data_IF_458765793047
#
_entry.id   IF_458765793047
#
_cell.length_a   1.000
_cell.length_b   1.000
_cell.length_c   1.000
_cell.angle_alpha   90.00
_cell.angle_beta   90.00
_cell.angle_gamma   90.00
#
_symmetry.space_group_name_H-M   'P 1'
#
loop_
_entity.id
_entity.type
_entity.pdbx_description
1 polymer ?
#
# COMPACT_ATOMS: atom_id res chain seq x y z
N UNK A 1 -11.70 -17.35 8.76
CA UNK A 1 -12.44 -16.44 7.33
C UNK A 1 -12.39 -14.82 7.93
N UNK A 2 -12.31 -13.48 7.28
CA UNK A 2 -12.18 -12.47 7.44
C UNK A 2 -11.84 -11.27 7.12
N UNK A 3 -11.90 -10.12 6.80
CA UNK A 3 -12.28 -9.28 5.91
C UNK A 3 -10.98 -8.16 5.87
N UNK A 4 -10.76 -7.58 5.04
CA UNK A 4 -9.77 -6.73 4.45
C UNK A 4 -10.79 -5.15 4.49
N UNK A 5 -10.41 -4.07 5.17
CA UNK A 5 -11.21 -2.79 4.71
C UNK A 5 -10.54 -1.66 4.00
N UNK A 6 -10.96 -1.13 2.98
CA UNK A 6 -10.48 -0.68 2.30
C UNK A 6 -10.64 1.28 2.95
N UNK A 7 -9.47 1.31 2.21
CA UNK A 7 -9.23 2.94 2.86
C UNK A 7 -9.47 3.38 3.99
N UNK A 8 -9.75 2.64 5.32
CA UNK A 8 -10.32 2.94 6.24
C UNK A 8 -9.73 4.45 7.51
N UNK A 9 -8.30 4.64 7.04
CA UNK A 9 -8.09 5.59 7.38
C UNK A 9 -8.22 7.27 7.42
N UNK A 10 -9.40 6.92 6.69
CA UNK A 10 -10.28 8.33 5.86
C UNK A 10 -11.63 7.89 6.47
N UNK A 11 -12.37 7.42 7.79
CA UNK A 11 -13.39 6.86 7.61
C UNK A 11 -14.46 8.57 8.76
N UNK A 12 -12.89 9.14 9.58
CA UNK A 12 -13.73 10.55 10.54
C UNK A 12 -13.65 11.67 9.30
N UNK A 13 -14.44 12.46 8.89
CA UNK A 13 -14.30 13.44 7.89
C UNK A 13 -13.55 14.94 8.42
N UNK A 14 -13.67 15.20 9.71
CA UNK A 14 -13.23 16.44 10.65
C UNK A 14 -14.50 17.31 10.96
N UNK A 15 -15.70 16.77 10.10
CA UNK A 15 -16.77 18.00 10.36
C UNK A 15 -16.87 19.12 11.33
N UNK A 16 -16.52 18.63 12.27
CA UNK A 16 -16.52 19.43 13.47
C UNK A 16 -15.30 20.68 13.77
N UNK A 17 -14.80 20.59 12.45
CA UNK A 17 -13.68 22.08 12.51
C UNK A 17 -12.53 21.39 12.58
N UNK A 18 -11.53 19.91 12.75
CA UNK A 18 -10.87 19.41 13.04
C UNK A 18 -10.18 19.31 12.20
N UNK A 19 -10.53 18.77 11.01
CA UNK A 19 -9.76 19.12 9.42
C UNK A 19 -9.16 20.39 9.12
N UNK A 20 -8.32 20.03 8.53
CA UNK A 20 -7.40 21.73 8.16
C UNK A 20 -7.62 21.38 6.62
N UNK A 21 -9.16 22.64 6.67
CA UNK A 21 -9.36 22.96 5.52
C UNK A 21 -8.67 23.41 4.06
N UNK A 22 -7.45 24.51 4.25
CA UNK A 22 -6.20 24.23 3.26
C UNK A 22 -6.02 23.48 3.00
N UNK A 23 -6.42 22.04 3.64
CA UNK A 23 -5.29 20.95 2.76
C UNK A 23 -6.31 20.37 1.47
N UNK A 24 -5.70 19.95 0.66
CA UNK A 24 -6.70 19.41 -0.65
C UNK A 24 -7.81 18.41 0.13
N UNK A 25 -8.93 18.43 -0.27
CA UNK A 25 -10.04 16.87 0.21
C UNK A 25 -9.53 15.78 -0.10
N UNK A 26 -9.16 15.13 0.57
CA UNK A 26 -8.85 13.44 0.28
C UNK A 26 -7.71 13.25 0.91
N UNK A 27 -6.91 14.18 1.37
CA UNK A 27 -5.48 13.96 1.88
C UNK A 27 -4.90 14.41 3.64
N UNK A 28 -3.89 14.83 3.78
CA UNK A 28 -3.85 14.60 5.30
C UNK A 28 -5.12 15.17 6.37
N UNK A 29 -5.70 16.00 5.63
CA UNK A 29 -6.39 17.14 7.12
C UNK A 29 -7.74 15.67 7.30
N UNK A 30 -7.96 14.67 7.00
CA UNK A 30 -9.11 14.16 7.11
C UNK A 30 -8.40 12.40 7.55
N UNK A 31 -7.08 12.35 7.55
CA UNK A 31 -6.04 10.97 7.78
C UNK A 31 -5.94 10.86 9.07
N UNK A 32 -6.22 9.39 10.12
CA UNK A 32 -5.97 9.22 11.37
C UNK A 32 -6.50 9.71 11.97
N UNK A 33 -7.63 10.59 12.06
CA UNK A 33 -8.28 11.07 13.11
C UNK A 33 -9.03 10.05 14.61
N UNK A 34 -9.35 10.71 15.54
CA UNK A 34 -9.09 10.20 16.61
C UNK A 34 -10.68 9.26 16.67
N UNK A 35 -11.56 10.21 15.68
CA UNK A 35 -12.85 9.60 15.19
C UNK A 35 -13.03 8.21 14.83
N UNK A 36 -11.54 8.41 13.44
CA UNK A 36 -11.56 7.32 13.11
C UNK A 36 -11.69 5.75 13.72
N UNK A 37 -10.39 6.03 14.58
CA UNK A 37 -10.25 5.02 15.46
C UNK A 37 -10.92 3.93 16.20
N UNK A 38 -11.57 5.33 16.77
CA UNK A 38 -12.97 4.63 17.76
C UNK A 38 -14.04 4.55 16.90
N UNK A 39 -13.97 4.53 15.74
CA UNK A 39 -15.43 4.06 14.78
C UNK A 39 -14.90 2.33 14.18
N UNK A 40 -13.53 2.10 14.20
CA UNK A 40 -12.92 1.12 14.04
C UNK A 40 -12.78 -0.13 15.12
N UNK A 41 -12.86 0.71 16.45
CA UNK A 41 -12.80 -0.26 17.47
C UNK A 41 -14.31 -0.63 17.69
N UNK A 42 -15.17 0.35 17.70
CA UNK A 42 -16.75 -0.42 17.38
C UNK A 42 -16.84 -1.26 16.61
N UNK A 43 -16.73 -0.95 15.40
CA UNK A 43 -16.73 -2.38 14.34
C UNK A 43 -16.43 -3.45 14.50
N UNK A 44 -14.63 -3.78 14.64
CA UNK A 44 -14.12 -4.28 15.18
C UNK A 44 -15.18 -5.55 16.48
N UNK A 45 -15.32 -4.87 17.50
CA UNK A 45 -15.95 -5.04 18.65
C UNK A 45 -17.17 -5.99 18.27
N UNK A 46 -17.77 -4.95 17.56
CA UNK A 46 -19.01 -5.74 17.14
C UNK A 46 -19.21 -6.60 15.99
N UNK A 47 -18.51 -6.66 14.83
CA UNK A 47 -18.77 -7.41 13.81
C UNK A 47 -17.44 -8.59 13.74
N UNK A 48 -16.15 -8.56 14.43
CA UNK A 48 -14.77 -9.11 14.05
C UNK A 48 -15.00 -9.92 15.26
N UNK A 49 -14.70 -9.65 16.57
CA UNK A 49 -14.69 -10.21 17.79
C UNK A 49 -14.93 -11.43 18.07
N UNK A 50 -16.50 -11.09 17.72
CA UNK A 50 -17.62 -12.22 18.56
C UNK A 50 -17.68 -13.39 17.40
N UNK A 51 -16.99 -13.05 16.09
CA UNK A 51 -17.11 -14.82 14.95
C UNK A 51 -15.15 -15.04 15.19
N UNK A 52 -14.27 -14.47 16.17
CA UNK A 52 -12.93 -14.46 15.94
C UNK A 52 -12.86 -14.50 14.29
N UNK A 53 -13.08 -13.30 14.03
CA UNK A 53 -12.26 -12.56 12.42
C UNK A 53 -11.43 -12.34 12.40
N UNK A 54 -10.40 -12.70 11.32
CA UNK A 54 -9.06 -11.88 10.60
C UNK A 54 -9.64 -10.16 10.49
N UNK A 55 -8.93 -9.57 10.75
CA UNK A 55 -9.15 -8.08 10.22
C UNK A 55 -7.79 -7.70 9.63
N UNK A 56 -8.04 -6.90 8.48
CA UNK A 56 -6.81 -5.98 7.94
C UNK A 56 -7.02 -5.02 7.49
N UNK A 57 -6.76 -3.94 7.88
CA UNK A 57 -6.89 -2.52 7.87
C UNK A 57 -6.21 -2.13 6.65
N UNK A 58 -6.33 -1.31 5.65
CA UNK A 58 -5.94 -0.60 4.36
C UNK A 58 -5.65 1.05 5.01
N UNK A 59 -4.44 1.18 5.30
CA UNK A 59 -4.04 2.43 6.53
C UNK A 59 -3.21 3.79 5.95
N UNK A 60 -3.43 4.73 5.87
CA UNK A 60 -2.29 5.79 5.85
C UNK A 60 -1.09 5.41 7.49
N UNK A 61 0.28 5.49 6.80
CA UNK A 61 1.14 4.87 8.17
C UNK A 61 2.06 6.69 7.64
N UNK A 62 1.61 7.50 8.80
CA UNK A 62 2.74 8.99 8.91
C UNK A 62 3.87 8.18 9.57
N UNK A 63 3.74 8.32 10.64
CA UNK A 63 4.53 7.72 11.51
C UNK A 63 4.44 5.96 11.96
N UNK A 64 5.35 5.66 13.19
CA UNK A 64 5.25 4.58 13.84
C UNK A 64 4.02 4.25 14.49
N UNK A 65 3.58 5.42 15.11
CA UNK A 65 2.78 5.44 16.22
C UNK A 65 1.36 4.88 15.33
N UNK A 66 1.44 5.53 14.36
CA UNK A 66 0.02 5.31 13.53
C UNK A 66 0.01 3.69 12.94
N UNK A 67 1.06 3.22 13.00
CA UNK A 67 1.09 1.49 12.76
C UNK A 67 0.56 0.43 13.79
N UNK A 68 1.03 1.34 15.28
CA UNK A 68 0.80 0.37 16.41
C UNK A 68 -0.60 1.15 16.85
N UNK A 69 -1.42 2.25 16.48
CA UNK A 69 -2.52 2.49 16.74
C UNK A 69 -3.81 0.97 15.77
N UNK A 70 -3.10 0.79 14.69
CA UNK A 70 -3.97 0.39 13.91
C UNK A 70 -3.98 -1.29 14.20
N UNK A 71 -2.81 -1.73 14.62
CA UNK A 71 -2.58 -3.15 14.38
C UNK A 71 -1.74 -3.68 15.94
N UNK A 72 -1.85 -3.10 16.97
CA UNK A 72 -1.13 -3.58 18.13
C UNK A 72 -2.54 -4.25 19.37
N UNK A 73 -2.49 -5.62 20.20
CA UNK A 73 -3.47 -5.57 20.78
C UNK A 73 -3.96 -5.16 21.61
N UNK A 74 -3.18 -4.00 22.19
CA UNK A 74 -3.78 -2.73 22.89
C UNK A 74 -4.73 -2.06 22.14
N UNK A 75 -4.54 -1.94 20.88
CA UNK A 75 -5.02 -0.69 20.25
C UNK A 75 -6.67 -1.28 20.36
N UNK A 76 -7.14 -2.55 20.09
CA UNK A 76 -8.37 -3.28 19.56
C UNK A 76 -8.83 -3.28 18.55
N UNK A 77 -8.11 -3.06 17.59
CA UNK A 77 -8.51 -2.52 16.28
C UNK A 77 -8.27 -3.53 15.00
N UNK A 78 -7.24 -3.55 13.90
CA UNK A 78 -7.02 -4.60 13.40
C UNK A 78 -5.66 -5.39 14.08
N UNK A 79 -6.31 -7.21 13.35
CA UNK A 79 -4.98 -8.08 13.11
C UNK A 79 -3.79 -7.72 12.82
N UNK A 80 -3.52 -6.50 11.65
CA UNK A 80 -2.96 -6.32 10.86
C UNK A 80 -3.13 -5.12 10.32
N UNK A 81 -1.54 -4.32 9.78
CA UNK A 81 -2.39 -3.00 8.76
C UNK A 81 -1.80 -3.07 7.66
N UNK A 82 -2.25 -2.91 6.43
CA UNK A 82 -1.61 -3.14 5.06
C UNK A 82 -1.60 -1.61 4.83
N UNK A 83 -0.02 -0.89 4.72
CA UNK A 83 -0.26 0.23 4.04
C UNK A 83 -0.27 1.15 2.72
N UNK A 84 -0.92 2.10 2.26
CA UNK A 84 -1.09 2.00 1.21
C UNK A 84 0.11 2.16 0.21
N UNK A 85 1.19 2.54 0.84
CA UNK A 85 2.38 2.52 -0.12
C UNK A 85 3.94 1.77 0.71
N UNK A 86 3.64 0.09 0.16
CA UNK A 86 5.09 -0.12 0.64
C UNK A 86 6.21 0.85 0.94
N UNK A 87 7.10 -0.10 2.10
CA UNK A 87 7.74 0.82 2.92
C UNK A 87 9.33 0.80 1.90
N UNK A 88 8.89 0.21 0.41
CA UNK A 88 9.78 0.31 -0.16
C UNK A 88 9.79 1.00 -1.54
N UNK A 89 8.83 2.47 -1.27
CA UNK A 89 8.28 3.29 -2.18
C UNK A 89 8.58 4.43 -2.00
N UNK A 90 9.39 4.82 -2.93
CA UNK A 90 9.74 6.02 -3.96
C UNK A 90 10.09 5.01 -5.32
N UNK A 91 9.61 4.57 -5.75
CA UNK A 91 10.27 3.78 -7.62
C UNK A 91 11.24 4.65 -8.40
N UNK A 92 11.53 5.61 -8.17
CA UNK A 92 12.60 6.06 -8.78
C UNK A 92 13.69 5.79 -8.09
N UNK A 93 14.23 5.87 -6.41
CA UNK A 93 14.36 5.76 -5.51
C UNK A 93 15.09 4.80 -4.64
N UNK A 94 14.85 3.96 -4.76
CA UNK A 94 14.74 2.28 -3.77
C UNK A 94 16.32 1.74 -4.06
N UNK A 95 16.90 1.45 -3.10
CA UNK A 95 18.82 0.98 -3.12
C UNK A 95 18.39 -0.19 -1.90
N UNK A 96 19.47 -0.91 -1.64
CA UNK A 96 19.45 -1.65 -0.74
C UNK A 96 19.58 -0.95 0.43
N UNK A 97 20.21 0.41 0.45
CA UNK A 97 20.76 0.78 2.10
C UNK A 97 19.37 2.05 2.16
N UNK A 98 18.39 1.94 1.89
CA UNK A 98 17.34 2.71 1.61
C UNK A 98 16.37 1.65 2.51
N UNK A 99 16.28 0.13 1.83
CA UNK A 99 15.80 -0.96 2.03
C UNK A 99 15.79 -1.03 3.63
N UNK A 100 17.32 -1.22 3.99
CA UNK A 100 17.57 -1.81 5.27
C UNK A 100 17.41 -0.66 6.56
N UNK A 101 17.14 0.65 5.65
CA UNK A 101 16.71 1.77 6.73
C UNK A 101 15.33 1.70 7.19
N UNK A 102 14.51 1.27 6.21
CA UNK A 102 12.88 1.50 6.19
C UNK A 102 12.62 0.04 7.13
N UNK A 103 13.09 -1.05 6.72
CA UNK A 103 12.99 -2.26 7.68
C UNK A 103 13.63 -2.15 9.30
N UNK A 104 14.52 -1.39 9.27
CA UNK A 104 15.13 -0.95 10.85
C UNK A 104 13.75 -0.63 11.34
N UNK A 105 13.38 0.36 11.03
CA UNK A 105 11.97 1.30 11.51
C UNK A 105 10.74 0.28 11.27
N UNK A 106 10.87 -0.30 10.54
CA UNK A 106 9.39 -1.70 10.41
C UNK A 106 9.77 -2.31 11.75
N UNK A 107 11.24 -2.65 12.16
CA UNK A 107 11.55 -3.53 13.49
C UNK A 107 11.23 -3.22 14.57
N UNK A 108 11.28 -1.33 14.81
CA UNK A 108 11.48 -0.78 16.11
C UNK A 108 9.27 -0.82 15.87
N UNK A 109 8.21 -0.90 15.24
CA UNK A 109 7.11 -0.78 15.08
C UNK A 109 6.93 -2.53 15.51
N UNK A 110 7.15 -3.53 15.13
CA UNK A 110 6.79 -5.02 15.74
C UNK A 110 7.22 -4.75 17.37
N UNK A 111 8.76 -4.64 17.24
CA UNK A 111 9.23 -4.21 18.78
C UNK A 111 7.94 -3.92 19.86
N UNK A 112 7.11 -2.75 19.16
CA UNK A 112 5.75 -2.40 20.15
C UNK A 112 4.29 -3.31 19.50
N UNK A 113 4.06 -4.48 19.47
CA UNK A 113 3.33 -5.46 19.08
C UNK A 113 2.36 -5.04 17.84
N UNK A 114 2.82 -3.70 16.83
CA UNK A 114 2.19 -3.83 16.04
C UNK A 114 2.39 -4.86 14.68
N UNK A 115 1.41 -5.43 13.78
CA UNK A 115 1.63 -6.27 13.36
C UNK A 115 1.57 -5.63 11.58
N UNK A 116 2.65 -6.27 10.51
CA UNK A 116 2.07 -6.01 9.07
C UNK A 116 1.69 -6.67 8.19
N UNK A 117 0.93 -6.38 7.21
CA UNK A 117 0.53 -7.58 5.63
C UNK A 117 1.78 -6.95 5.05
N UNK A 118 2.62 -7.58 4.85
CA UNK A 118 3.54 -7.40 3.86
C UNK A 118 3.63 -8.00 2.48
N UNK A 119 3.51 -6.89 1.36
CA UNK A 119 3.66 -7.04 0.22
C UNK A 119 4.56 -6.04 -0.49
N UNK A 120 5.01 -6.53 -1.85
CA UNK A 120 5.81 -5.87 -2.82
C UNK A 120 5.27 -5.16 -3.98
N UNK A 121 3.93 -5.90 -4.21
CA UNK A 121 2.96 -5.43 -5.55
C UNK A 121 1.47 -5.54 -4.84
N UNK A 122 0.25 -4.97 -5.74
CA UNK A 122 -1.09 -5.21 -5.33
C UNK A 122 -1.80 -4.64 -6.84
N UNK A 123 -3.05 -5.01 -6.69
CA UNK A 123 -3.90 -4.29 -8.11
C UNK A 123 -3.80 -2.56 -8.52
N UNK A 124 -3.24 -1.79 -7.66
CA UNK A 124 -2.85 -0.63 -7.22
C UNK A 124 -1.47 0.02 -7.65
N UNK A 125 -0.67 -1.12 -8.25
CA UNK A 125 0.72 -0.98 -8.05
C UNK A 125 1.51 -1.88 -9.12
N UNK A 126 2.33 -1.23 -9.91
CA UNK A 126 3.27 -2.34 -10.68
C UNK A 126 3.92 -3.58 -10.53
N UNK A 127 3.76 -4.63 -11.05
CA UNK A 127 4.53 -5.56 -10.78
C UNK A 127 6.16 -5.97 -10.26
N UNK A 128 6.08 -6.49 -9.02
CA UNK A 128 7.41 -6.29 -8.83
C UNK A 128 8.93 -6.51 -9.41
N UNK A 129 8.48 -7.58 -9.89
CA UNK A 129 9.36 -7.89 -10.78
C UNK A 129 10.44 -7.18 -11.71
N UNK A 130 9.06 -6.17 -12.49
CA UNK A 130 9.48 -5.12 -13.24
C UNK A 130 9.66 -3.66 -12.47
N UNK A 131 9.42 -3.94 -11.68
CA UNK A 131 9.04 -2.89 -10.59
C UNK A 131 11.21 -2.69 -10.00
N UNK A 132 11.49 -3.82 -9.38
CA UNK A 132 12.53 -3.60 -8.74
C UNK A 132 13.71 -4.67 -8.80
N UNK A 133 13.59 -5.66 -9.86
CA UNK A 133 13.97 -6.62 -10.88
C UNK A 133 14.95 -5.93 -11.85
N UNK A 134 15.04 -7.14 -13.01
CA UNK A 134 15.33 -7.49 -14.22
C UNK A 134 14.11 -8.53 -14.74
N UNK A 135 13.13 -7.62 -15.28
CA UNK A 135 11.99 -8.45 -15.83
C UNK A 135 12.44 -9.30 -17.49
N UNK A 136 13.98 -9.02 -17.78
CA UNK A 136 14.42 -9.54 -18.97
C UNK A 136 15.33 -10.78 -18.83
N UNK A 137 16.46 -10.72 -18.87
CA UNK A 137 17.91 -11.33 -18.62
C UNK A 137 17.75 -12.04 -17.66
N UNK A 138 17.63 -11.43 -16.30
CA UNK A 138 17.71 -12.04 -15.10
C UNK A 138 15.72 -12.50 -14.49
N UNK A 139 14.76 -12.50 -14.94
CA UNK A 139 13.51 -12.38 -14.53
C UNK A 139 13.63 -13.32 -13.78
N UNK A 140 13.89 -14.81 -14.11
CA UNK A 140 13.89 -16.09 -12.85
C UNK A 140 14.43 -15.37 -11.63
N UNK A 141 15.77 -15.31 -11.81
CA UNK A 141 16.36 -14.65 -10.54
C UNK A 141 15.93 -13.51 -9.74
N UNK A 142 15.45 -12.82 -10.71
CA UNK A 142 15.04 -11.37 -10.03
C UNK A 142 13.30 -12.21 -9.09
N UNK A 143 12.46 -12.61 -9.55
CA UNK A 143 11.20 -12.82 -9.34
C UNK A 143 11.81 -14.10 -7.95
N UNK A 144 12.27 -14.86 -7.86
CA UNK A 144 13.22 -15.37 -6.80
C UNK A 144 13.56 -14.69 -5.17
N UNK A 145 14.51 -13.80 -5.97
CA UNK A 145 15.13 -13.21 -5.01
C UNK A 145 13.80 -11.85 -4.28
N UNK A 146 12.72 -11.65 -4.86
CA UNK A 146 11.94 -10.70 -4.21
C UNK A 146 11.21 -11.71 -3.53
N UNK A 147 10.43 -12.56 -3.75
CA UNK A 147 9.91 -13.89 -3.35
C UNK A 147 10.55 -14.26 -1.98
N UNK A 148 11.78 -14.77 -2.25
CA UNK A 148 12.44 -14.91 -0.90
C UNK A 148 12.68 -13.24 0.23
N UNK A 149 12.66 -12.69 -0.26
CA UNK A 149 12.76 -11.26 0.46
C UNK A 149 11.37 -10.90 1.41
N UNK A 150 10.38 -11.42 0.44
CA UNK A 150 9.26 -10.96 1.38
C UNK A 150 8.62 -12.05 2.41
N UNK A 151 8.75 -13.33 2.00
CA UNK A 151 8.47 -14.34 2.91
C UNK A 151 9.62 -14.61 4.16
N UNK A 152 10.58 -13.51 3.74
CA UNK A 152 11.53 -14.16 5.76
C UNK A 152 11.70 -12.38 6.03
N UNK A 153 10.92 -11.74 5.60
CA UNK A 153 10.49 -10.18 6.47
C UNK A 153 9.85 -10.46 7.58
N UNK A 154 9.29 -9.93 8.95
CA UNK A 154 8.58 -10.55 9.83
C UNK A 154 7.12 -9.41 9.36
N UNK A 155 6.13 -10.32 9.36
CA UNK A 155 4.49 -9.94 9.10
C UNK A 155 4.36 -11.01 8.29
N UNK A 156 2.74 -10.43 8.38
CA UNK A 156 1.96 -11.91 7.24
C UNK A 156 2.42 -11.25 5.64
N UNK A 157 3.16 -12.35 4.77
CA UNK A 157 3.56 -11.94 3.41
C UNK A 157 1.86 -11.95 2.56
N UNK A 158 1.36 -10.95 1.83
CA UNK A 158 0.47 -10.90 0.49
C UNK A 158 0.99 -11.47 -0.37
N UNK A 159 0.98 -12.39 -0.92
CA UNK A 159 1.39 -12.61 -2.85
C UNK A 159 0.14 -11.92 -3.19
N UNK A 160 0.13 -11.39 -4.09
CA UNK A 160 -0.58 -10.82 -5.37
C UNK A 160 -0.50 -11.87 -6.57
N UNK A 161 -1.76 -12.14 -6.77
CA UNK A 161 -1.91 -13.20 -8.26
C UNK A 161 -0.78 -12.61 -9.45
N UNK A 162 -0.27 -14.06 -10.02
CA UNK A 162 0.77 -14.08 -10.87
C UNK A 162 2.30 -13.76 -10.30
N UNK A 163 2.22 -12.90 -8.83
CA UNK A 163 3.76 -13.27 -8.22
C UNK A 163 4.26 -14.31 -8.12
N UNK A 164 3.59 -15.05 -7.83
CA UNK A 164 4.23 -16.84 -8.12
C UNK A 164 4.72 -17.25 -9.03
N UNK A 165 4.17 -16.90 -10.34
CA UNK A 165 4.76 -16.61 -11.99
C UNK A 165 5.56 -15.82 -12.32
N UNK A 166 6.29 -15.20 -11.46
CA UNK A 166 7.21 -14.17 -11.99
C UNK A 166 5.94 -13.05 -12.60
N UNK A 167 4.95 -13.13 -12.53
CA UNK A 167 4.37 -12.15 -13.89
C UNK A 167 5.01 -10.29 -13.72
N UNK A 168 5.15 -9.90 -14.69
CA UNK A 168 5.65 -8.69 -15.10
C UNK A 168 4.54 -7.53 -15.37
N UNK A 169 4.89 -6.47 -15.81
CA UNK A 169 4.02 -5.77 -16.55
C UNK A 169 3.47 -5.66 -18.02
N UNK A 170 2.50 -5.88 -18.18
CA UNK A 170 1.92 -5.38 -19.15
C UNK A 170 2.83 -4.44 -20.37
N UNK A 171 3.16 -4.75 -21.30
CA UNK A 171 3.78 -3.95 -22.37
C UNK A 171 2.90 -3.43 -23.13
N UNK A 172 2.14 -2.52 -22.93
CA UNK A 172 0.45 -1.68 -23.70
C UNK A 172 2.03 -0.86 -24.36
N UNK A 173 1.03 -0.86 -26.33
CA UNK A 173 1.49 -0.59 -27.32
C UNK A 173 0.47 1.04 -27.32
N UNK A 174 -0.54 1.13 -27.33
CA UNK A 174 -1.91 1.63 -27.24
C UNK A 174 -2.63 2.12 -26.18
N UNK A 175 -3.09 3.47 -25.95
CA UNK A 175 -3.99 3.80 -24.89
C UNK A 175 -4.99 3.00 -24.90
N UNK A 176 -5.95 2.86 -25.83
CA UNK A 176 -6.80 1.83 -25.77
C UNK A 176 -6.53 0.37 -25.03
N UNK A 177 -5.39 -0.32 -25.07
CA UNK A 177 -4.95 -0.76 -24.13
C UNK A 177 -5.44 -1.16 -22.42
N UNK A 178 -5.24 0.35 -22.37
CA UNK A 178 -5.49 0.59 -21.03
C UNK A 178 -7.25 1.60 -20.02
N UNK A 179 -7.62 0.59 -19.19
CA UNK A 179 -8.81 0.53 -18.67
C UNK A 179 -8.83 1.33 -17.51
N UNK A 180 -7.57 1.63 -16.86
CA UNK A 180 -7.69 2.48 -15.90
C UNK A 180 -7.67 3.66 -16.04
N UNK A 181 -8.66 4.29 -15.31
CA UNK A 181 -9.45 6.17 -15.69
C UNK A 181 -7.95 7.43 -15.22
N UNK A 182 -7.57 6.89 -14.18
CA UNK A 182 -6.31 7.74 -13.81
C UNK A 182 -5.15 8.04 -15.26
N UNK A 183 -4.77 6.54 -15.24
CA UNK A 183 -3.73 6.14 -16.72
C UNK A 183 -4.75 7.15 -18.16
N UNK A 184 -5.60 7.48 -18.08
CA UNK A 184 -6.20 7.88 -19.35
C UNK A 184 -6.01 9.56 -19.24
N UNK A 185 -6.88 9.68 -17.99
CA UNK A 185 -6.71 11.04 -17.89
C UNK A 185 -5.50 11.75 -17.90
N UNK A 186 -4.22 11.10 -17.61
CA UNK A 186 -3.08 11.43 -17.57
C UNK A 186 -2.20 11.29 -18.37
N UNK A 187 -2.58 10.64 -19.39
CA UNK A 187 -2.43 10.68 -20.91
C UNK A 187 -2.96 11.76 -21.70
N UNK A 188 -4.22 12.43 -21.79
CA UNK A 188 -4.89 13.13 -21.61
C UNK A 188 -4.31 14.44 -21.11
N UNK A 189 -3.58 14.54 -20.87
CA UNK A 189 -3.30 16.35 -20.12
C UNK A 189 -1.93 16.04 -21.11
N UNK A 190 -1.37 14.92 -20.92
CA UNK A 190 -0.07 14.86 -21.42
C UNK A 190 0.03 15.45 -23.14
N UNK A 191 -0.95 14.63 -23.47
CA UNK A 191 -1.38 15.34 -25.33
C UNK A 191 -1.55 16.83 -25.37
N UNK A 192 -2.03 16.79 -24.09
CA UNK A 192 -2.75 18.31 -24.04
C UNK A 192 -1.50 19.30 -24.06
N UNK A 193 -0.54 19.01 -23.08
CA UNK A 193 0.83 19.65 -23.21
C UNK A 193 1.77 19.68 -24.51
N UNK A 194 1.25 18.53 -25.47
CA UNK A 194 1.96 19.36 -26.92
C UNK A 194 3.11 17.75 -26.97
N UNK A 195 3.16 16.76 -25.91
CA UNK A 195 3.45 15.46 -25.95
C UNK A 195 3.41 14.35 -26.89
N UNK A 196 4.16 14.00 -28.04
CA UNK A 196 3.70 12.62 -29.29
C UNK A 196 3.43 11.76 -28.33
N UNK A 197 2.40 10.80 -28.86
CA UNK A 197 1.91 9.95 -28.29
C UNK A 197 2.63 8.79 -27.95
N UNK A 198 3.97 8.73 -28.95
CA UNK A 198 5.16 7.47 -28.37
C UNK A 198 5.70 8.07 -26.75
N UNK A 199 5.98 9.31 -26.82
CA UNK A 199 6.24 10.06 -25.51
C UNK A 199 5.22 10.31 -24.52
N UNK A 200 3.95 10.26 -24.23
CA UNK A 200 3.49 10.18 -23.55
C UNK A 200 2.91 8.62 -23.13
N UNK A 201 3.25 7.01 -23.88
CA UNK A 201 3.03 6.08 -23.65
C UNK A 201 4.45 5.54 -23.16
N UNK A 202 5.51 6.38 -23.65
CA UNK A 202 7.00 5.39 -22.41
C UNK A 202 7.20 5.99 -21.33
N UNK A 203 5.81 6.86 -20.62
CA UNK A 203 5.77 7.52 -19.12
C UNK A 203 4.71 6.39 -18.35
#
# INVERSE_FOLDING_TARGET
>A
DGYRIDAISYLDKGLDGRADMNEPIGTVACVNLEGTHRYIREMVAETMTPDNLMSVGEVNINNEQDAINYSSAASKEFNMAIPFVPPIVEIQTWSPEKMKRDLKKDYEILKKDGWWARFLSNHDKPRQVSLYGNDREFWSESAKMLACYLHTLPGTPFVFQGEELGMTNAHFTSIDQYRDVESLNYYNILRGEGKSEAETLDI
#
